data_IF_595624583089
#
_entry.id   IF_595624583089
#
_cell.length_a   1.000
_cell.length_b   1.000
_cell.length_c   1.000
_cell.angle_alpha   90.00
_cell.angle_beta   90.00
_cell.angle_gamma   90.00
#
_symmetry.space_group_name_H-M   'P 1'
#
loop_
_entity.id
_entity.type
_entity.pdbx_description
1 polymer ?
#
# COMPACT_ATOMS: atom_id res chain seq x y z
N UNK A 1 -11.64 -71.53 -6.93
CA UNK A 1 -12.50 -71.04 -7.61
C UNK A 1 -13.88 -70.16 -6.84
N UNK A 2 -13.34 -68.97 -6.53
CA UNK A 2 -14.34 -68.28 -5.94
C UNK A 2 -16.07 -67.48 -6.62
N UNK A 3 -16.65 -68.86 -6.43
CA UNK A 3 -17.84 -68.76 -7.41
C UNK A 3 -18.84 -67.85 -6.41
N UNK A 4 -18.85 -66.57 -6.99
CA UNK A 4 -19.17 -65.69 -5.86
C UNK A 4 -20.78 -65.35 -6.51
N UNK A 5 -22.05 -65.68 -6.37
CA UNK A 5 -23.36 -65.08 -7.06
C UNK A 5 -23.37 -63.79 -6.43
N UNK A 6 -23.78 -62.89 -7.16
CA UNK A 6 -24.05 -61.26 -7.02
C UNK A 6 -25.27 -61.53 -7.37
N UNK A 7 -26.66 -61.10 -6.92
CA UNK A 7 -28.00 -60.39 -6.79
C UNK A 7 -28.14 -59.10 -6.78
N UNK A 8 -28.11 -58.39 -7.65
CA UNK A 8 -28.48 -56.88 -7.97
C UNK A 8 -29.47 -56.68 -7.74
N UNK A 9 -30.39 -57.05 -7.44
CA UNK A 9 -32.01 -56.74 -7.46
C UNK A 9 -32.32 -55.51 -6.24
N UNK A 10 -30.94 -55.33 -6.04
CA UNK A 10 -31.27 -53.48 -5.19
C UNK A 10 -29.86 -53.09 -5.54
N UNK A 11 -29.75 -52.25 -6.53
CA UNK A 11 -28.12 -51.64 -6.81
C UNK A 11 -27.71 -51.12 -5.80
N UNK A 12 -28.45 -50.54 -4.80
CA UNK A 12 -27.66 -49.86 -3.58
C UNK A 12 -27.53 -50.62 -2.56
N UNK A 13 -27.21 -51.73 -2.89
CA UNK A 13 -27.30 -53.10 -1.43
C UNK A 13 -27.33 -54.27 -2.31
N UNK A 14 -26.14 -54.60 -3.05
CA UNK A 14 -26.05 -56.08 -3.62
C UNK A 14 -25.85 -56.85 -2.89
N UNK A 15 -26.27 -58.05 -3.36
CA UNK A 15 -25.89 -59.07 -1.87
C UNK A 15 -25.06 -60.21 -2.97
N UNK A 16 -24.11 -60.58 -2.10
CA UNK A 16 -23.05 -61.68 -2.75
C UNK A 16 -22.52 -63.22 -2.09
N UNK A 17 -22.48 -63.69 -2.22
CA UNK A 17 -22.69 -65.23 -1.58
C UNK A 17 -21.69 -66.01 -1.92
N UNK A 18 -20.89 -66.47 -0.63
CA UNK A 18 -19.49 -66.99 -0.99
C UNK A 18 -19.63 -68.20 -0.38
N UNK A 19 -18.75 -68.94 -0.61
CA UNK A 19 -18.75 -70.57 0.52
C UNK A 19 -17.22 -70.57 0.65
N UNK A 20 -17.10 -70.66 2.30
CA UNK A 20 -16.03 -70.75 2.61
C UNK A 20 -15.53 -71.98 3.35
N UNK A 21 -14.24 -72.83 2.73
CA UNK A 21 -14.01 -74.04 3.31
C UNK A 21 -14.26 -74.29 4.40
N UNK A 22 -13.92 -75.62 4.88
CA UNK A 22 -13.66 -76.06 6.13
C UNK A 22 -12.07 -75.78 6.59
N UNK A 23 -12.56 -76.16 8.07
CA UNK A 23 -10.98 -75.66 8.99
C UNK A 23 -10.86 -74.45 8.70
N UNK A 24 -11.69 -73.45 8.75
CA UNK A 24 -11.79 -72.21 9.31
C UNK A 24 -13.20 -72.11 10.48
N UNK A 25 -13.13 -71.33 11.23
CA UNK A 25 -13.51 -71.47 12.90
C UNK A 25 -13.97 -70.01 12.78
N UNK A 26 -14.03 -68.81 11.90
CA UNK A 26 -14.82 -67.37 12.01
C UNK A 26 -14.90 -67.09 10.82
N UNK A 27 -16.05 -65.98 10.35
CA UNK A 27 -15.86 -65.53 9.22
C UNK A 27 -14.94 -64.75 8.40
N UNK A 28 -14.22 -63.94 9.67
CA UNK A 28 -12.88 -63.27 9.21
C UNK A 28 -11.89 -64.20 8.38
N UNK A 29 -11.24 -65.81 9.00
CA UNK A 29 -10.63 -66.41 8.67
C UNK A 29 -10.93 -67.07 6.87
N UNK A 30 -12.15 -67.06 6.93
CA UNK A 30 -13.07 -67.76 5.84
C UNK A 30 -12.65 -66.77 4.86
N UNK A 31 -13.17 -65.31 5.14
CA UNK A 31 -13.13 -64.42 4.28
C UNK A 31 -11.83 -63.82 4.12
N UNK A 32 -10.46 -64.01 4.61
CA UNK A 32 -9.46 -63.53 4.18
C UNK A 32 -8.91 -64.48 3.12
N UNK A 33 -9.22 -65.92 3.45
CA UNK A 33 -8.55 -67.15 2.98
C UNK A 33 -9.35 -66.65 1.31
N UNK A 34 -10.87 -66.58 1.14
CA UNK A 34 -10.89 -66.51 0.40
C UNK A 34 -11.00 -64.77 -0.51
N UNK A 35 -10.26 -64.02 0.10
CA UNK A 35 -9.44 -62.49 -0.25
C UNK A 35 -10.84 -61.54 -0.57
N UNK A 36 -11.71 -61.99 0.42
CA UNK A 36 -12.72 -60.96 0.47
C UNK A 36 -12.86 -60.11 1.43
N UNK A 37 -12.92 -58.97 1.28
CA UNK A 37 -12.96 -57.92 2.41
C UNK A 37 -14.63 -57.83 2.51
N UNK A 38 -14.62 -57.59 4.38
CA UNK A 38 -16.01 -57.25 4.87
C UNK A 38 -15.96 -55.54 5.32
N UNK A 39 -16.49 -54.79 4.93
CA UNK A 39 -16.74 -53.83 5.81
C UNK A 39 -17.60 -53.50 6.94
N UNK A 40 -17.12 -52.55 8.22
CA UNK A 40 -17.81 -52.64 9.13
C UNK A 40 -19.51 -52.24 8.78
N UNK A 41 -19.62 -51.57 8.28
CA UNK A 41 -20.92 -50.99 7.39
C UNK A 41 -21.69 -51.93 6.87
N UNK A 42 -21.33 -53.23 6.16
CA UNK A 42 -21.66 -54.60 5.50
C UNK A 42 -22.19 -55.32 6.51
N UNK A 43 -23.69 -55.60 6.24
CA UNK A 43 -24.36 -56.53 6.79
C UNK A 43 -24.21 -58.16 6.16
N UNK A 44 -23.56 -59.33 6.98
CA UNK A 44 -22.91 -60.37 6.82
C UNK A 44 -23.86 -61.41 7.98
N UNK A 45 -23.61 -62.89 7.03
CA UNK A 45 -24.20 -63.52 7.75
C UNK A 45 -23.99 -65.42 7.02
N UNK A 46 -23.68 -65.89 8.26
CA UNK A 46 -23.21 -67.55 7.64
C UNK A 46 -23.88 -68.75 8.07
N UNK A 47 -23.83 -69.66 7.59
CA UNK A 47 -24.21 -70.75 7.85
C UNK A 47 -24.23 -72.22 6.73
N UNK A 48 -23.93 -73.31 7.74
CA UNK A 48 -23.77 -73.05 9.20
C UNK A 48 -22.83 -72.45 9.88
N UNK A 49 -23.08 -72.53 11.27
CA UNK A 49 -21.62 -71.42 12.11
C UNK A 49 -20.32 -71.82 12.05
N UNK A 50 -19.21 -71.31 11.46
CA UNK A 50 -18.16 -71.24 11.19
C UNK A 50 -17.30 -72.04 11.95
N UNK A 51 -17.92 -71.98 13.49
CA UNK A 51 -17.12 -72.25 14.76
C UNK A 51 -17.16 -74.36 14.23
N UNK A 52 -18.07 -74.78 13.72
CA UNK A 52 -18.22 -76.12 13.56
C UNK A 52 -17.37 -76.63 12.27
N UNK A 53 -16.45 -75.41 11.78
CA UNK A 53 -15.36 -75.89 10.95
C UNK A 53 -15.69 -77.05 9.81
N UNK A 54 -17.09 -77.34 9.27
CA UNK A 54 -17.16 -77.95 8.32
C UNK A 54 -17.32 -77.00 7.19
N UNK A 55 -17.30 -75.52 7.17
CA UNK A 55 -17.80 -75.02 6.05
C UNK A 55 -18.32 -74.44 6.19
N UNK A 56 -18.63 -72.73 5.11
CA UNK A 56 -20.04 -72.04 5.57
C UNK A 56 -20.36 -71.08 4.30
N UNK A 57 -21.71 -71.31 3.89
CA UNK A 57 -22.30 -70.43 2.88
C UNK A 57 -22.15 -68.91 4.02
N UNK A 58 -21.66 -68.33 2.75
CA UNK A 58 -21.30 -66.30 3.55
C UNK A 58 -22.53 -65.57 3.10
N UNK A 59 -23.32 -65.15 3.37
CA UNK A 59 -24.21 -63.93 2.67
C UNK A 59 -23.55 -63.14 3.22
N UNK A 60 -23.35 -61.29 2.42
CA UNK A 60 -23.00 -60.52 2.43
C UNK A 60 -23.69 -59.67 1.55
N UNK A 61 -24.62 -58.39 2.58
CA UNK A 61 -24.87 -57.44 1.82
C UNK A 61 -24.45 -56.04 2.23
N UNK A 62 -23.63 -55.72 0.84
CA UNK A 62 -22.89 -55.06 0.47
C UNK A 62 -23.17 -53.28 1.38
N UNK A 63 -22.95 -52.44 2.44
CA UNK A 63 -23.44 -51.04 2.36
C UNK A 63 -22.86 -50.15 0.97
N UNK A 64 -23.66 -49.35 0.28
CA UNK A 64 -23.69 -48.33 -0.57
C UNK A 64 -22.49 -47.30 -0.42
N UNK A 65 -21.38 -47.61 -1.16
CA UNK A 65 -20.29 -47.07 -1.48
C UNK A 65 -20.06 -45.64 -1.96
N UNK A 66 -20.00 -44.56 -1.62
CA UNK A 66 -20.10 -42.83 -1.97
C UNK A 66 -19.01 -42.22 -2.08
N UNK A 67 -18.92 -41.63 -2.98
CA UNK A 67 -17.43 -40.63 -3.22
C UNK A 67 -17.92 -39.23 -2.58
N UNK A 68 -17.58 -38.88 -1.62
CA UNK A 68 -17.75 -37.77 -1.33
C UNK A 68 -16.48 -36.49 -1.06
N UNK A 69 -16.57 -35.46 -1.80
CA UNK A 69 -15.14 -34.78 -2.15
C UNK A 69 -15.33 -33.59 -1.27
N UNK A 70 -14.97 -33.41 -0.33
CA UNK A 70 -15.30 -31.79 0.65
C UNK A 70 -14.12 -31.33 0.73
N UNK A 71 -14.37 -30.07 -0.71
CA UNK A 71 -13.12 -29.41 -0.58
C UNK A 71 -12.08 -29.59 -1.57
N UNK A 72 -11.31 -30.37 -1.16
CA UNK A 72 -10.22 -30.92 -1.32
C UNK A 72 -9.82 -32.21 -1.20
N UNK A 73 -10.54 -32.62 -0.36
CA UNK A 73 -10.01 -34.08 -0.15
C UNK A 73 -11.65 -35.33 0.21
N UNK A 74 -11.43 -35.90 -0.42
CA UNK A 74 -12.07 -36.69 -0.75
C UNK A 74 -11.89 -37.90 -0.24
N UNK A 75 -13.06 -38.89 0.16
CA UNK A 75 -13.59 -40.04 1.28
C UNK A 75 -14.83 -40.65 0.85
N UNK A 76 -14.41 -42.08 0.38
CA UNK A 76 -15.47 -43.36 0.60
C UNK A 76 -16.56 -43.03 1.99
N UNK A 77 -17.42 -43.04 1.29
CA UNK A 77 -18.71 -43.11 3.08
C UNK A 77 -19.16 -44.74 2.23
N UNK A 78 -19.66 -45.52 3.48
CA UNK A 78 -20.71 -46.92 3.52
C UNK A 78 -21.85 -46.46 3.78
N UNK A 79 -22.76 -46.98 3.36
CA UNK A 79 -24.55 -46.48 3.84
C UNK A 79 -25.34 -47.11 3.71
N UNK A 80 -26.22 -47.05 4.34
CA UNK A 80 -27.42 -47.62 4.11
C UNK A 80 -28.82 -46.68 4.03
N UNK A 81 -28.39 -45.33 3.94
CA UNK A 81 -29.25 -44.05 3.65
C UNK A 81 -29.74 -43.99 2.38
N UNK A 82 -30.62 -43.18 1.85
CA UNK A 82 -31.45 -43.10 0.60
C UNK A 82 -31.20 -42.02 0.13
N UNK A 83 -30.98 -40.47 1.25
CA UNK A 83 -30.55 -39.32 0.01
C UNK A 83 -29.32 -38.93 1.15
N UNK A 84 -28.58 -37.85 -0.05
CA UNK A 84 -27.35 -36.94 0.90
C UNK A 84 -26.90 -36.42 2.14
N UNK A 85 -28.52 -35.86 1.94
CA UNK A 85 -29.03 -35.31 3.67
C UNK A 85 -28.88 -35.94 4.68
N UNK A 86 -29.37 -37.49 4.24
CA UNK A 86 -29.01 -38.99 5.75
C UNK A 86 -27.64 -39.35 5.65
N UNK A 87 -27.39 -39.03 4.59
CA UNK A 87 -25.78 -39.50 4.56
C UNK A 87 -24.78 -38.81 5.46
N UNK A 88 -25.08 -37.50 4.90
CA UNK A 88 -24.31 -35.93 6.09
C UNK A 88 -24.88 -36.09 7.75
N UNK A 89 -26.03 -36.72 7.75
CA UNK A 89 -26.78 -36.72 9.20
C UNK A 89 -25.55 -37.68 9.75
N UNK A 90 -25.83 -38.76 9.44
CA UNK A 90 -25.19 -40.43 9.50
C UNK A 90 -24.04 -40.02 9.91
N UNK A 91 -22.79 -39.30 8.86
CA UNK A 91 -21.69 -39.14 9.18
C UNK A 91 -21.05 -37.64 9.89
N UNK A 92 -21.94 -36.90 10.73
CA UNK A 92 -22.03 -35.46 11.18
C UNK A 92 -21.29 -34.58 10.01
N UNK A 93 -21.50 -34.60 8.86
CA UNK A 93 -21.26 -33.82 8.11
C UNK A 93 -22.34 -32.52 8.26
N UNK A 94 -21.96 -30.86 8.70
CA UNK A 94 -22.94 -30.15 8.17
C UNK A 94 -22.08 -29.03 7.52
N UNK A 95 -23.28 -28.48 6.91
CA UNK A 95 -22.82 -27.09 5.98
C UNK A 95 -23.20 -26.00 6.43
N UNK A 96 -22.15 -25.27 6.56
CA UNK A 96 -21.85 -23.46 7.18
C UNK A 96 -22.50 -22.55 6.26
N UNK A 97 -23.19 -21.63 6.22
CA UNK A 97 -23.28 -20.57 5.88
C UNK A 97 -23.48 -20.50 4.51
N UNK A 98 -22.72 -20.40 3.14
CA UNK A 98 -22.76 -20.40 2.03
C UNK A 98 -21.89 -21.40 1.40
N UNK A 99 -21.68 -22.90 1.87
CA UNK A 99 -21.36 -23.72 1.75
C UNK A 99 -22.53 -24.16 0.76
N UNK A 100 -22.04 -25.57 -0.38
CA UNK A 100 -23.13 -25.85 -1.18
C UNK A 100 -22.34 -27.30 -2.10
N UNK A 101 -24.04 -27.60 -2.46
CA UNK A 101 -23.52 -29.27 -2.29
C UNK A 101 -24.06 -29.06 -4.27
N UNK A 102 -23.16 -30.42 -4.76
CA UNK A 102 -23.54 -30.61 -6.05
C UNK A 102 -23.30 -32.27 -5.98
N UNK A 103 -24.27 -33.24 -6.44
CA UNK A 103 -25.61 -32.47 -6.30
C UNK A 103 -26.40 -32.30 -4.97
N UNK A 104 -27.76 -31.94 -5.20
CA UNK A 104 -28.56 -31.31 -4.27
C UNK A 104 -28.76 -32.45 -3.00
N UNK A 105 -28.81 -31.97 -1.85
CA UNK A 105 -29.16 -32.56 -0.75
C UNK A 105 -29.78 -33.36 -0.25
N UNK A 106 -30.81 -33.40 -1.26
CA UNK A 106 -32.30 -34.08 -1.65
C UNK A 106 -32.41 -35.16 -2.73
N UNK A 107 -31.01 -34.81 -3.42
CA UNK A 107 -30.45 -36.55 -4.61
C UNK A 107 -30.98 -37.93 -3.55
N UNK A 108 -31.13 -38.28 -4.37
CA UNK A 108 -31.09 -40.10 -3.57
C UNK A 108 -29.68 -40.18 -4.04
N UNK A 109 -29.40 -41.12 -3.31
CA UNK A 109 -28.10 -41.93 -3.72
C UNK A 109 -28.08 -43.16 -4.47
N UNK A 110 -27.25 -43.49 -5.28
CA UNK A 110 -26.95 -44.37 -6.36
C UNK A 110 -25.74 -45.13 -6.62
N UNK A 111 -25.74 -45.83 -7.13
CA UNK A 111 -24.24 -46.41 -7.29
C UNK A 111 -23.22 -45.79 -8.09
N UNK A 112 -21.71 -45.30 -7.74
CA UNK A 112 -21.08 -44.45 -8.81
C UNK A 112 -21.14 -42.73 -8.22
N UNK A 113 -22.51 -42.18 -7.67
CA UNK A 113 -22.87 -40.99 -7.11
C UNK A 113 -21.41 -40.53 -6.63
N UNK A 114 -20.91 -38.96 -7.30
CA UNK A 114 -19.96 -38.42 -6.76
C UNK A 114 -20.61 -37.09 -6.35
N UNK A 115 -20.28 -37.03 -4.76
CA UNK A 115 -20.99 -36.16 -4.09
C UNK A 115 -19.88 -34.57 -3.75
N UNK A 116 -19.83 -33.68 -4.20
CA UNK A 116 -18.80 -32.61 -4.20
C UNK A 116 -19.77 -30.98 -3.40
N UNK A 117 -18.53 -31.03 -1.63
CA UNK A 117 -19.06 -30.05 -1.23
C UNK A 117 -18.08 -28.72 -1.29
N UNK A 118 -18.44 -27.74 -1.31
CA UNK A 118 -17.80 -26.73 -1.87
C UNK A 118 -17.85 -25.39 -0.60
N UNK A 119 -16.59 -25.28 0.02
CA UNK A 119 -16.75 -24.91 1.07
C UNK A 119 -16.73 -23.31 0.98
N UNK A 120 -17.17 -22.19 1.68
CA UNK A 120 -17.21 -20.82 1.25
C UNK A 120 -16.89 -20.63 2.86
N UNK A 121 -15.88 -19.56 3.44
CA UNK A 121 -15.55 -19.02 4.55
C UNK A 121 -15.19 -17.62 4.08
N UNK A 122 -15.66 -16.55 4.55
CA UNK A 122 -15.42 -15.03 5.05
C UNK A 122 -15.31 -14.46 6.20
N UNK A 123 -13.31 -13.97 6.54
CA UNK A 123 -13.33 -13.51 7.26
C UNK A 123 -12.39 -12.52 7.49
N UNK A 124 -12.86 -12.08 8.26
CA UNK A 124 -12.24 -10.18 8.75
C UNK A 124 -11.14 -10.46 9.19
N UNK A 125 -10.12 -9.13 8.35
CA UNK A 125 -8.11 -9.57 9.00
C UNK A 125 -8.21 -7.64 8.87
N UNK A 126 -7.60 -7.20 9.72
CA UNK A 126 -7.42 -5.91 10.07
C UNK A 126 -5.36 -5.88 9.49
N UNK A 127 -5.25 -5.16 8.74
CA UNK A 127 -3.78 -4.72 8.03
C UNK A 127 -3.75 -3.24 8.18
N UNK A 128 -2.45 -3.12 8.80
CA UNK A 128 -1.87 -1.74 9.19
C UNK A 128 -1.20 -1.43 7.67
N UNK A 129 -1.89 0.28 7.01
CA UNK A 129 -1.40 0.54 6.03
C UNK A 129 -0.71 1.89 6.45
N UNK A 130 0.21 2.00 5.66
CA UNK A 130 0.99 3.60 6.00
C UNK A 130 0.17 4.85 4.92
N UNK A 131 -0.15 5.92 5.84
CA UNK A 131 -0.50 7.22 4.53
C UNK A 131 0.78 7.95 4.34
N UNK A 132 1.00 8.35 3.47
CA UNK A 132 1.99 9.29 2.55
C UNK A 132 1.44 10.86 3.13
N UNK A 133 2.76 11.58 3.55
CA UNK A 133 2.81 12.77 4.02
C UNK A 133 2.90 13.64 2.62
N UNK A 134 2.46 14.59 2.79
CA UNK A 134 1.97 15.72 1.46
C UNK A 134 3.41 17.04 1.94
N UNK A 135 3.92 17.15 0.97
CA UNK A 135 5.05 18.47 0.96
C UNK A 135 3.95 19.61 0.90
N UNK A 136 4.76 20.65 1.86
CA UNK A 136 4.23 22.24 1.86
C UNK A 136 5.38 23.22 1.23
N UNK A 137 5.35 23.80 0.18
CA UNK A 137 6.45 24.54 0.28
C UNK A 137 5.91 25.98 0.58
N UNK A 138 7.00 26.97 1.32
CA UNK A 138 6.60 28.38 1.77
C UNK A 138 8.37 29.04 1.33
N UNK A 139 7.99 30.29 0.62
CA UNK A 139 8.88 31.05 0.96
C UNK A 139 9.63 32.10 2.12
N UNK A 140 10.78 31.67 2.23
CA UNK A 140 11.29 33.08 3.15
C UNK A 140 12.52 33.67 2.27
N UNK A 141 12.87 34.80 2.75
CA UNK A 141 13.76 35.99 2.55
C UNK A 141 14.91 35.26 3.45
N UNK A 142 14.72 34.94 4.74
CA UNK A 142 16.22 34.63 5.19
C UNK A 142 16.81 33.67 5.58
N UNK A 143 16.24 32.50 3.96
CA UNK A 143 17.31 31.84 3.07
C UNK A 143 17.78 32.06 1.92
N UNK A 144 18.60 32.02 1.53
CA UNK A 144 19.46 32.68 0.21
C UNK A 144 18.77 31.93 -0.99
N UNK A 145 18.20 33.03 -2.00
CA UNK A 145 18.10 31.92 -3.02
C UNK A 145 18.42 31.58 -4.06
N UNK A 146 17.74 30.33 -4.21
CA UNK A 146 18.60 29.23 -4.89
C UNK A 146 18.51 27.61 -3.69
N UNK A 147 18.85 28.25 -2.43
CA UNK A 147 18.93 27.34 -1.46
C UNK A 147 17.75 27.18 -0.84
N UNK A 148 17.34 25.38 -0.51
CA UNK A 148 16.29 25.06 0.38
C UNK A 148 16.50 24.06 1.74
N UNK A 149 15.78 24.64 2.57
CA UNK A 149 15.98 23.96 4.28
C UNK A 149 14.28 23.15 4.38
N UNK A 150 15.03 22.31 4.83
CA UNK A 150 13.63 21.26 5.40
C UNK A 150 13.13 22.02 6.94
N UNK A 151 11.78 22.87 7.39
CA UNK A 151 11.13 22.97 8.42
C UNK A 151 11.12 22.23 9.14
N UNK A 152 10.21 21.33 8.69
CA UNK A 152 9.37 20.46 9.28
C UNK A 152 9.33 19.05 8.59
N UNK A 153 10.21 18.01 9.39
CA UNK A 153 10.05 16.78 8.64
C UNK A 153 9.07 16.07 8.21
N UNK A 154 8.59 15.56 7.13
CA UNK A 154 7.74 15.12 6.98
C UNK A 154 7.42 13.03 7.28
N UNK A 155 6.44 13.05 8.68
CA UNK A 155 6.32 11.65 9.06
C UNK A 155 4.82 11.40 8.69
N UNK A 156 4.78 9.78 8.07
CA UNK A 156 4.11 8.89 7.79
C UNK A 156 2.98 9.02 8.55
N UNK A 157 1.49 9.00 8.29
CA UNK A 157 0.35 8.27 8.70
C UNK A 157 -0.12 7.04 9.45
N UNK A 158 -0.74 6.45 9.81
CA UNK A 158 -1.21 4.94 9.59
C UNK A 158 -2.49 4.96 9.89
N UNK A 159 -3.14 4.15 8.86
CA UNK A 159 -4.28 3.63 8.99
C UNK A 159 -4.70 2.05 9.39
N UNK A 160 -5.14 1.47 10.28
CA UNK A 160 -5.55 -0.18 10.07
C UNK A 160 -7.06 0.21 8.61
N UNK A 161 -6.98 -1.03 8.09
CA UNK A 161 -7.93 -1.50 7.11
C UNK A 161 -8.59 -2.84 7.45
N UNK A 162 -9.66 -2.69 7.58
CA UNK A 162 -10.21 -4.36 7.84
C UNK A 162 -11.25 -4.67 6.06
N UNK A 163 -10.48 -5.42 5.96
CA UNK A 163 -10.80 -6.74 4.42
C UNK A 163 -11.91 -7.94 5.18
N UNK A 164 -12.25 -7.83 4.43
CA UNK A 164 -13.27 -9.12 4.03
C UNK A 164 -12.38 -10.14 3.20
N UNK A 165 -11.89 -10.96 3.80
CA UNK A 165 -11.35 -12.36 2.25
C UNK A 165 -12.67 -13.27 2.47
N UNK A 166 -12.85 -13.59 1.33
CA UNK A 166 -13.52 -14.77 0.52
C UNK A 166 -12.46 -15.69 0.36
N UNK A 167 -13.60 -16.93 0.72
CA UNK A 167 -12.11 -18.35 0.70
C UNK A 167 -12.94 -19.18 0.01
N UNK A 168 -12.90 -20.10 -0.99
CA UNK A 168 -13.43 -21.25 -1.91
C UNK A 168 -12.16 -22.44 -1.77
N UNK A 169 -13.14 -23.47 -1.04
CA UNK A 169 -12.43 -24.57 -1.25
C UNK A 169 -10.96 -24.05 -0.03
N UNK A 170 -10.85 -23.14 0.75
CA UNK A 170 -9.99 -23.15 1.12
C UNK A 170 -9.08 -21.96 0.65
N UNK A 171 -8.65 -21.36 -0.48
CA UNK A 171 -8.45 -20.79 -1.60
C UNK A 171 -8.61 -19.29 -1.54
N UNK A 172 -8.13 -18.01 -1.32
CA UNK A 172 -8.30 -16.84 -1.25
C UNK A 172 -8.93 -16.22 -2.52
N UNK A 173 -10.31 -16.36 -2.78
CA UNK A 173 -10.73 -15.64 -4.20
C UNK A 173 -11.17 -14.13 -4.21
N UNK A 174 -11.38 -13.64 -3.20
CA UNK A 174 -11.50 -12.34 -3.31
C UNK A 174 -10.87 -11.53 -1.67
N UNK A 175 -10.83 -10.51 -1.86
CA UNK A 175 -10.36 -9.68 -0.82
C UNK A 175 -10.94 -8.68 -0.71
N UNK A 176 -12.00 -8.06 -0.14
CA UNK A 176 -12.34 -6.82 -0.72
C UNK A 176 -12.53 -5.62 1.10
N UNK A 177 -12.26 -4.53 1.10
CA UNK A 177 -12.01 -3.15 1.55
C UNK A 177 -13.73 -3.13 2.34
N UNK A 178 -13.41 -3.47 3.57
CA UNK A 178 -14.54 -3.10 4.47
C UNK A 178 -14.86 -1.59 5.23
N UNK A 179 -13.81 -1.27 5.71
CA UNK A 179 -13.64 -0.01 6.36
C UNK A 179 -12.17 0.49 6.49
N UNK A 180 -11.65 1.63 6.90
CA UNK A 180 -10.80 1.97 7.31
C UNK A 180 -10.84 2.67 8.62
N UNK A 181 -10.04 3.00 9.21
CA UNK A 181 -9.50 3.73 10.48
C UNK A 181 -8.29 4.57 10.30
N UNK A 182 -8.14 5.99 10.18
CA UNK A 182 -7.00 6.47 10.79
C UNK A 182 -6.60 6.82 12.08
N UNK A 183 -5.67 5.72 12.15
CA UNK A 183 -4.78 5.79 13.68
C UNK A 183 -4.03 6.75 14.02
N UNK A 184 -3.00 7.08 12.92
CA UNK A 184 -1.60 8.07 13.27
C UNK A 184 -2.28 9.18 12.05
N UNK A 185 -2.26 10.31 12.03
CA UNK A 185 -2.27 11.17 10.94
C UNK A 185 -0.67 11.52 10.13
N UNK A 186 -1.06 11.60 9.04
CA UNK A 186 0.67 11.81 8.59
C UNK A 186 0.83 13.53 9.26
N UNK A 187 2.24 13.62 8.74
CA UNK A 187 2.45 15.28 9.13
C UNK A 187 3.21 15.74 8.30
N UNK A 188 2.68 16.74 7.74
CA UNK A 188 3.43 17.39 6.11
C UNK A 188 4.64 17.49 6.25
N UNK A 189 5.61 17.63 5.59
CA UNK A 189 6.86 18.02 5.28
C UNK A 189 7.02 19.48 4.94
N UNK A 190 7.68 20.71 5.44
CA UNK A 190 7.29 21.53 5.08
C UNK A 190 8.97 21.92 4.80
N UNK A 191 9.19 22.45 3.80
CA UNK A 191 10.09 22.83 2.96
C UNK A 191 9.85 24.55 2.39
N UNK A 192 11.21 25.00 3.19
CA UNK A 192 11.16 26.61 2.83
C UNK A 192 12.60 26.61 1.40
N UNK A 193 11.80 27.82 0.73
CA UNK A 193 12.28 27.79 -0.38
C UNK A 193 13.27 29.10 -0.22
N UNK A 194 14.36 29.19 -0.29
CA UNK A 194 14.74 30.86 -0.40
C UNK A 194 14.49 31.67 -1.10
N UNK A 195 14.37 32.81 -1.40
CA UNK A 195 14.44 34.17 -2.13
C UNK A 195 15.02 35.16 -1.52
N UNK A 196 15.89 35.03 -0.48
CA UNK A 196 16.54 36.29 0.33
C UNK A 196 17.78 36.23 -0.81
N UNK A 197 18.49 37.50 -0.32
CA UNK A 197 19.34 38.17 -1.39
C UNK A 197 21.10 37.36 -0.38
N UNK A 198 21.46 37.70 -1.41
CA UNK A 198 23.22 37.34 -0.83
C UNK A 198 23.29 38.81 -0.12
N UNK A 199 24.40 38.70 0.62
CA UNK A 199 24.74 39.76 1.90
C UNK A 199 25.95 40.04 2.07
N UNK A 200 26.39 41.40 1.56
CA UNK A 200 27.69 42.06 1.96
C UNK A 200 28.37 41.49 3.19
N UNK A 201 29.26 40.94 3.37
CA UNK A 201 30.08 40.04 4.33
C UNK A 201 30.84 41.63 5.23
N UNK A 202 31.45 42.18 4.02
CA UNK A 202 32.36 43.52 4.48
C UNK A 202 32.43 45.10 3.81
N UNK A 203 32.66 46.32 4.08
CA UNK A 203 32.63 46.91 3.47
C UNK A 203 31.75 48.49 4.29
N UNK A 204 31.82 50.06 3.94
CA UNK A 204 31.19 50.75 4.02
C UNK A 204 29.63 50.62 3.98
N UNK A 205 28.88 51.22 4.95
CA UNK A 205 27.28 51.36 4.68
C UNK A 205 27.03 49.66 4.40
N UNK A 206 27.46 48.85 4.69
CA UNK A 206 27.69 47.02 4.77
C UNK A 206 26.19 47.05 5.45
N UNK A 207 25.23 47.58 6.28
CA UNK A 207 24.40 46.80 7.17
C UNK A 207 23.10 47.84 6.23
N UNK A 208 23.41 48.94 6.03
CA UNK A 208 21.93 49.81 4.86
C UNK A 208 22.27 49.17 3.89
N UNK A 209 23.54 48.42 2.92
CA UNK A 209 23.47 47.86 1.61
C UNK A 209 22.81 46.66 2.02
N UNK A 210 22.90 45.70 3.03
CA UNK A 210 21.90 44.56 3.03
C UNK A 210 21.00 44.75 3.43
N UNK A 211 20.21 45.96 4.05
CA UNK A 211 18.83 46.36 4.10
C UNK A 211 18.20 46.86 3.02
N UNK A 212 19.03 47.59 2.24
CA UNK A 212 18.21 47.42 0.65
C UNK A 212 18.63 46.40 -0.03
N UNK A 213 19.36 45.39 0.51
CA UNK A 213 19.46 43.99 -0.52
C UNK A 213 17.86 43.14 0.06
N UNK A 214 17.79 43.03 0.85
CA UNK A 214 16.41 42.78 1.76
C UNK A 214 15.50 43.07 1.40
N UNK A 215 15.43 44.45 1.53
CA UNK A 215 14.09 44.98 0.53
C UNK A 215 13.68 44.95 -1.06
N UNK A 216 14.90 45.06 -1.50
CA UNK A 216 14.22 44.37 -3.66
C UNK A 216 14.90 43.53 -3.42
N UNK A 217 15.08 42.55 -2.64
CA UNK A 217 15.87 40.77 -3.11
C UNK A 217 16.71 41.44 -4.03
N UNK A 218 17.42 42.18 -3.86
CA UNK A 218 18.36 41.78 -4.80
C UNK A 218 20.14 41.60 -4.01
N UNK A 219 21.08 41.08 -5.19
CA UNK A 219 22.61 40.62 -4.08
C UNK A 219 23.29 41.97 -3.59
N UNK A 220 23.14 41.98 -2.69
CA UNK A 220 24.23 42.85 -1.52
C UNK A 220 25.26 42.86 -1.59
N UNK A 221 26.25 42.02 -2.31
CA UNK A 221 27.62 41.91 -2.54
C UNK A 221 27.61 42.28 -3.66
N UNK A 222 26.81 42.57 -5.06
CA UNK A 222 26.76 43.36 -5.92
C UNK A 222 26.71 44.46 -5.57
N UNK A 223 25.77 45.41 -5.00
CA UNK A 223 25.66 46.35 -4.67
C UNK A 223 26.97 47.04 -4.12
N UNK A 224 27.10 46.60 -2.98
CA UNK A 224 28.31 47.08 -2.66
C UNK A 224 29.50 46.75 -3.58
N UNK A 225 29.94 46.17 -4.55
CA UNK A 225 30.98 45.58 -5.40
C UNK A 225 30.49 47.27 -6.36
N UNK A 226 29.38 47.62 -6.80
CA UNK A 226 28.95 48.47 -7.49
C UNK A 226 29.50 49.64 -6.97
N UNK A 227 28.90 50.23 -5.67
CA UNK A 227 29.45 51.67 -4.62
C UNK A 227 31.01 51.42 -4.52
N UNK A 228 32.10 50.52 -4.38
CA UNK A 228 33.46 50.60 -4.28
C UNK A 228 33.85 51.00 -5.81
N UNK A 229 33.29 50.16 -6.47
CA UNK A 229 34.00 50.64 -8.14
C UNK A 229 33.54 51.74 -8.38
N UNK A 230 32.23 52.31 -7.94
CA UNK A 230 31.48 53.72 -8.44
C UNK A 230 32.15 55.01 -7.82
N UNK A 231 32.60 55.11 -6.49
CA UNK A 231 33.21 55.99 -5.42
C UNK A 231 34.29 55.43 -4.99
N UNK A 232 34.64 54.20 -4.73
CA UNK A 232 35.64 53.70 -3.24
C UNK A 232 34.84 53.67 -2.44
N UNK A 233 33.63 53.97 -2.15
CA UNK A 233 32.62 54.13 -0.38
C UNK A 233 32.74 55.24 0.13
N UNK A 234 32.70 56.33 -0.80
CA UNK A 234 33.12 57.55 -0.17
C UNK A 234 31.82 58.69 -1.12
N UNK A 235 31.22 59.15 -0.24
CA UNK A 235 29.65 59.82 -0.79
C UNK A 235 30.23 61.03 -1.40
N UNK A 236 31.56 61.65 -0.59
CA UNK A 236 31.94 62.96 -0.85
C UNK A 236 32.91 63.32 -2.01
N UNK A 237 33.48 63.27 -2.92
CA UNK A 237 34.23 63.46 -3.80
C UNK A 237 35.05 64.73 -3.53
N UNK A 238 34.57 65.69 -3.25
CA UNK A 238 35.74 66.77 -2.70
C UNK A 238 35.35 68.05 -4.12
N UNK A 239 34.86 67.48 -5.04
CA UNK A 239 34.35 68.22 -6.26
C UNK A 239 33.22 68.58 -6.23
N UNK A 240 32.64 70.12 -6.47
CA UNK A 240 31.13 70.46 -6.51
C UNK A 240 30.53 70.51 -7.45
N UNK A 241 31.50 70.62 -8.78
CA UNK A 241 31.26 70.70 -10.19
C UNK A 241 31.54 69.31 -11.25
N UNK A 242 31.34 67.98 -10.04
CA UNK A 242 31.65 66.82 -10.78
C UNK A 242 30.28 66.85 -11.69
N UNK A 243 30.85 66.24 -12.81
CA UNK A 243 29.29 65.51 -13.49
C UNK A 243 28.58 64.56 -12.93
N UNK A 244 29.22 63.14 -12.00
CA UNK A 244 28.71 62.43 -11.29
C UNK A 244 28.72 62.53 -9.76
N UNK A 245 27.77 62.38 -9.14
CA UNK A 245 28.21 63.04 -7.78
C UNK A 245 27.51 61.33 -6.86
N UNK A 246 27.95 61.20 -5.37
CA UNK A 246 27.80 60.15 -4.63
C UNK A 246 28.67 58.75 -4.98
N UNK A 247 27.82 58.06 -3.76
CA UNK A 247 28.50 57.09 -3.46
C UNK A 247 27.97 55.84 -4.95
N UNK A 248 27.41 56.29 -6.06
CA UNK A 248 27.30 55.30 -7.20
C UNK A 248 27.42 56.42 -8.52
N UNK A 249 28.03 57.61 -8.26
CA UNK A 249 28.30 58.49 -9.40
C UNK A 249 27.17 59.09 -10.01
N UNK A 250 25.83 59.25 -9.86
CA UNK A 250 24.68 60.05 -9.90
C UNK A 250 24.60 61.11 -11.32
N UNK A 251 24.38 61.04 -12.01
CA UNK A 251 23.57 62.63 -12.71
C UNK A 251 22.34 63.32 -12.11
N UNK A 252 22.89 64.78 -11.60
CA UNK A 252 21.74 65.44 -10.91
C UNK A 252 20.21 64.87 -11.37
N UNK A 253 20.11 65.14 -13.20
CA UNK A 253 18.61 65.09 -13.57
C UNK A 253 18.29 63.58 -12.97
N UNK A 254 19.25 62.72 -13.38
CA UNK A 254 18.75 61.35 -13.08
C UNK A 254 18.22 60.59 -11.73
N UNK A 255 19.25 61.53 -10.60
CA UNK A 255 19.15 61.22 -9.44
C UNK A 255 17.67 62.07 -8.73
N UNK A 256 17.48 63.29 -9.53
CA UNK A 256 16.03 64.07 -9.17
C UNK A 256 14.51 62.74 -9.31
N UNK A 257 14.91 61.88 -10.50
CA UNK A 257 14.01 61.75 -10.99
C UNK A 257 13.88 60.18 -10.58
N UNK A 258 14.63 59.42 -9.69
CA UNK A 258 14.58 57.49 -9.56
C UNK A 258 14.71 58.31 -7.92
N UNK A 259 15.16 59.12 -7.11
CA UNK A 259 15.05 59.16 -5.62
C UNK A 259 13.73 59.21 -5.24
N UNK A 260 13.27 60.43 -6.22
CA UNK A 260 11.66 60.63 -5.97
C UNK A 260 10.82 59.42 -6.28
N UNK A 261 10.94 58.73 -7.58
CA UNK A 261 10.33 57.25 -7.31
C UNK A 261 10.78 56.26 -6.47
N UNK A 262 11.93 56.17 -5.75
CA UNK A 262 12.25 55.48 -4.72
C UNK A 262 12.30 55.80 -3.05
N UNK A 263 11.02 56.43 -2.89
CA UNK A 263 10.62 57.63 -1.60
C UNK A 263 11.37 58.46 -1.00
N UNK A 264 13.05 58.71 -1.98
CA UNK A 264 13.76 59.85 -0.93
C UNK A 264 13.65 61.12 -1.96
N UNK A 265 12.71 61.78 -2.50
CA UNK A 265 12.65 62.53 -3.36
C UNK A 265 13.30 63.82 -2.32
N UNK A 266 14.25 64.89 -2.93
CA UNK A 266 14.36 66.23 -1.94
C UNK A 266 15.28 65.88 -1.48
N UNK A 267 15.77 64.52 -0.91
CA UNK A 267 17.19 64.16 -1.08
C UNK A 267 18.48 64.55 -0.90
N UNK A 268 19.42 64.75 -0.33
CA UNK A 268 20.71 64.93 -0.44
C UNK A 268 21.16 64.04 -1.84
N UNK A 269 21.89 64.65 -2.93
CA UNK A 269 22.86 63.77 -3.74
C UNK A 269 23.60 63.24 -3.45
N UNK A 270 24.15 63.27 -2.08
CA UNK A 270 25.31 62.88 -1.10
C UNK A 270 24.58 62.08 -0.11
N UNK A 271 23.26 62.04 0.54
CA UNK A 271 22.93 61.16 1.51
C UNK A 271 23.14 59.55 0.89
N UNK A 272 23.50 58.86 1.66
CA UNK A 272 24.33 57.84 1.42
C UNK A 272 22.91 56.43 1.43
N UNK A 273 21.89 56.50 2.79
CA UNK A 273 20.95 56.08 2.75
C UNK A 273 20.18 56.15 0.93
N UNK A 274 20.04 56.98 1.07
CA UNK A 274 18.81 57.76 0.18
C UNK A 274 19.51 57.14 -1.10
N UNK A 275 20.84 56.96 -1.78
CA UNK A 275 21.55 56.82 -2.57
C UNK A 275 21.76 55.24 -2.66
N UNK A 276 21.97 54.44 -1.38
CA UNK A 276 21.79 52.58 -1.54
C UNK A 276 20.39 52.44 -1.97
N UNK A 277 19.64 52.89 -1.08
CA UNK A 277 17.51 52.44 -1.11
C UNK A 277 17.33 52.93 -3.15
N UNK A 278 17.76 54.01 -3.59
CA UNK A 278 17.46 54.74 -4.71
C UNK A 278 18.17 53.38 -5.57
N UNK A 279 19.53 53.51 -5.32
CA UNK A 279 20.38 52.41 -6.66
C UNK A 279 19.78 50.91 -6.62
N UNK A 280 19.23 50.04 -5.18
CA UNK A 280 18.86 48.80 -5.56
C UNK A 280 17.50 48.87 -6.02
N UNK A 281 16.42 50.30 -6.03
CA UNK A 281 15.40 50.27 -6.52
C UNK A 281 15.72 50.63 -7.83
N UNK A 282 16.19 51.36 -8.55
CA UNK A 282 16.88 51.62 -10.06
C UNK A 282 17.16 50.25 -10.74
N UNK A 283 18.20 49.40 -9.96
CA UNK A 283 18.39 47.83 -10.51
C UNK A 283 17.57 47.11 -10.50
N UNK A 284 16.06 46.79 -9.60
CA UNK A 284 14.84 46.54 -10.07
C UNK A 284 13.99 46.99 -10.88
N UNK A 285 13.94 48.06 -11.42
CA UNK A 285 13.26 48.49 -12.31
C UNK A 285 13.48 48.96 -13.76
N UNK A 286 14.78 48.15 -14.12
CA UNK A 286 15.10 47.91 -15.56
C UNK A 286 16.19 49.59 -15.61
N UNK A 287 16.59 50.20 -14.93
CA UNK A 287 17.81 50.99 -15.10
C UNK A 287 19.09 50.96 -14.91
N UNK A 288 19.37 49.14 -14.68
CA UNK A 288 20.81 48.99 -14.13
C UNK A 288 21.54 49.19 -15.17
N UNK A 289 21.08 50.01 -16.76
CA UNK A 289 22.18 49.92 -17.80
C UNK A 289 22.72 51.24 -17.44
N UNK A 290 22.11 52.32 -16.42
CA UNK A 290 22.89 53.33 -16.10
C UNK A 290 24.23 53.47 -15.66
N UNK A 291 24.44 51.74 -14.80
CA UNK A 291 25.54 51.74 -14.70
C UNK A 291 26.25 50.75 -15.47
N UNK A 292 27.59 50.78 -16.08
CA UNK A 292 28.07 49.68 -17.11
C UNK A 292 27.96 48.15 -16.31
N UNK A 293 27.49 47.62 -17.75
CA UNK A 293 27.15 46.10 -17.10
C UNK A 293 28.96 44.99 -16.75
N UNK A 294 28.90 45.41 -15.53
CA UNK A 294 29.92 44.88 -14.88
C UNK A 294 30.03 43.52 -14.66
N UNK A 295 30.31 42.53 -15.70
CA UNK A 295 30.93 41.25 -15.57
C UNK A 295 31.81 40.60 -14.56
N UNK A 296 31.59 41.57 -13.55
CA UNK A 296 33.17 41.17 -12.38
C UNK A 296 32.39 41.16 -11.36
N UNK A 297 30.90 42.20 -11.10
CA UNK A 297 30.40 42.22 -9.76
C UNK A 297 29.04 41.51 -9.46
N UNK A 298 28.39 40.98 -10.86
CA UNK A 298 27.01 40.41 -11.03
C UNK A 298 27.30 39.20 -10.34
N UNK A 299 28.09 37.98 -10.22
CA UNK A 299 28.66 36.85 -10.16
C UNK A 299 29.23 36.62 -8.75
N UNK A 300 29.39 37.72 -8.05
CA UNK A 300 29.87 37.98 -6.60
C UNK A 300 29.19 37.89 -5.55
#
# INVERSE_FOLDING_TARGET
MVSGVVDVSDPNHPKEVYFGGPNFFTLQEMTKDLNVDIYPEDKSSTFPDPSLGIGSRIDIQRALPVEITDAKITKIYRTWQKTIDELFKENNIELLGQDSVDPLVSTSLRPDIKIKITRVAEVEVTEKESINYSVVKRTSVDVEKGQTEIDTKGVKGEKDVIYVIRRVDGVEVAKTKKSETVVKKPISEVVIIGIGPKYAKSGPYKDTINSAARNYLINGTALMCLMLRESGGTADTGYPDAMYKGLFQYEEGFWADISAKAGYGGSSIYNAQAQIFTTAYALTHGYGGRWPPWGGCANK
#
